data_IF_194575362246
#
_entry.id   IF_194575362246
#
_cell.length_a   1.000
_cell.length_b   1.000
_cell.length_c   1.000
_cell.angle_alpha   90.00
_cell.angle_beta   90.00
_cell.angle_gamma   90.00
#
_symmetry.space_group_name_H-M   'P 1'
#
loop_
_entity.id
_entity.type
_entity.pdbx_description
1 polymer ?
#
# COMPACT_ATOMS: atom_id res chain seq x y z
N UNK A 1 47.65 50.07 -5.23
CA UNK A 1 47.70 49.09 -6.73
C UNK A 1 46.46 48.18 -6.55
N UNK A 2 45.28 48.07 -6.82
CA UNK A 2 44.60 48.35 -8.05
C UNK A 2 45.30 47.54 -9.27
N UNK A 3 44.47 46.52 -10.52
CA UNK A 3 43.61 47.15 -10.51
C UNK A 3 42.93 46.03 -10.87
N UNK A 4 41.41 45.17 -10.54
CA UNK A 4 40.44 45.47 -11.66
C UNK A 4 40.04 44.00 -12.60
N UNK A 5 39.62 43.25 -12.20
CA UNK A 5 38.61 42.55 -13.43
C UNK A 5 37.98 43.51 -14.45
N UNK A 6 38.17 43.50 -15.83
CA UNK A 6 36.58 42.86 -15.98
C UNK A 6 36.85 43.22 -17.63
N UNK A 7 36.73 41.89 -18.80
CA UNK A 7 36.95 41.79 -19.99
C UNK A 7 35.57 42.38 -20.12
N UNK A 8 35.65 43.45 -21.42
CA UNK A 8 34.28 44.22 -22.22
C UNK A 8 33.53 42.98 -22.69
N UNK A 9 32.04 43.61 -22.93
CA UNK A 9 31.34 44.13 -23.83
C UNK A 9 30.61 42.61 -24.76
N UNK A 10 29.64 42.19 -24.23
CA UNK A 10 28.35 42.04 -24.98
C UNK A 10 26.97 42.94 -25.17
N UNK A 11 26.94 43.38 -26.24
CA UNK A 11 26.36 44.86 -26.53
C UNK A 11 24.51 44.47 -26.54
N UNK A 12 24.02 45.46 -26.14
CA UNK A 12 22.25 45.34 -25.74
C UNK A 12 21.86 45.83 -27.12
N UNK A 13 20.41 45.39 -27.12
CA UNK A 13 19.35 46.24 -27.60
C UNK A 13 18.31 45.09 -28.58
N UNK A 14 17.16 44.69 -28.17
CA UNK A 14 15.71 45.16 -27.67
C UNK A 14 14.61 44.20 -27.56
N UNK A 15 13.77 44.64 -27.10
CA UNK A 15 12.80 45.49 -26.71
C UNK A 15 11.73 45.25 -26.23
N UNK A 16 10.91 46.17 -25.25
CA UNK A 16 9.56 45.95 -25.24
C UNK A 16 9.19 45.38 -23.89
N UNK A 17 9.13 45.61 -22.65
CA UNK A 17 8.18 45.97 -21.28
C UNK A 17 7.23 44.58 -20.80
N UNK A 18 7.94 44.49 -19.66
CA UNK A 18 6.73 44.27 -18.78
C UNK A 18 6.80 44.14 -17.58
N UNK A 19 6.70 45.01 -16.71
CA UNK A 19 5.89 44.91 -15.84
C UNK A 19 7.19 45.15 -14.47
N UNK A 20 6.98 46.37 -13.85
CA UNK A 20 7.29 46.84 -12.59
C UNK A 20 6.54 46.09 -11.52
N UNK A 21 6.71 44.53 -11.03
CA UNK A 21 6.14 44.00 -9.82
C UNK A 21 7.22 43.94 -8.75
N UNK A 22 7.25 44.79 -7.69
CA UNK A 22 8.13 44.56 -6.72
C UNK A 22 8.49 43.72 -6.04
N UNK A 23 9.93 43.52 -6.16
CA UNK A 23 10.77 42.79 -5.00
C UNK A 23 10.50 42.30 -3.81
N UNK A 24 9.44 42.03 -3.10
CA UNK A 24 8.99 41.56 -1.89
C UNK A 24 10.18 40.61 -1.96
N UNK A 25 11.26 40.85 -0.93
CA UNK A 25 12.38 39.85 -0.73
C UNK A 25 11.64 38.80 0.67
N UNK A 26 10.86 38.37 -0.26
CA UNK A 26 10.24 37.32 1.02
C UNK A 26 11.29 35.42 1.31
N UNK A 27 11.58 36.24 2.81
CA UNK A 27 12.38 35.26 3.84
C UNK A 27 11.61 34.36 3.84
N UNK A 28 11.77 33.62 2.43
CA UNK A 28 10.72 32.19 2.93
C UNK A 28 11.39 30.98 3.02
N UNK A 29 12.77 31.12 3.02
CA UNK A 29 14.43 30.60 3.16
C UNK A 29 14.61 29.75 4.36
N UNK A 30 13.62 29.89 5.62
CA UNK A 30 13.95 29.16 6.69
C UNK A 30 12.18 28.26 6.90
N UNK A 31 11.16 28.51 6.00
CA UNK A 31 10.36 27.51 6.63
C UNK A 31 10.05 26.68 5.46
N UNK A 32 10.31 26.38 3.96
CA UNK A 32 10.57 25.59 3.32
C UNK A 32 11.46 24.42 3.35
N UNK A 33 12.49 24.06 3.90
CA UNK A 33 13.59 23.41 4.66
C UNK A 33 12.30 21.96 5.58
N UNK A 34 11.85 22.92 6.48
CA UNK A 34 10.93 22.07 7.27
C UNK A 34 9.71 21.14 6.57
N UNK A 35 9.69 21.79 5.95
CA UNK A 35 8.59 21.01 4.91
C UNK A 35 8.79 20.03 4.02
N UNK A 36 10.37 20.25 3.07
CA UNK A 36 10.21 19.46 2.41
C UNK A 36 10.82 17.73 3.30
N UNK A 37 11.85 18.01 4.32
CA UNK A 37 12.12 16.50 4.99
C UNK A 37 10.83 16.30 5.56
N UNK A 38 9.82 16.92 5.80
CA UNK A 38 8.79 16.46 6.49
C UNK A 38 7.66 15.52 5.29
N UNK A 39 7.69 16.18 4.24
CA UNK A 39 7.13 15.38 2.87
C UNK A 39 7.94 13.83 2.48
N UNK A 40 8.99 13.97 2.52
CA UNK A 40 10.33 12.92 2.10
C UNK A 40 10.11 12.24 3.24
N UNK A 41 10.09 12.34 4.65
CA UNK A 41 9.58 11.12 5.57
C UNK A 41 8.59 10.68 4.99
N UNK A 42 7.08 11.14 5.28
CA UNK A 42 6.22 10.73 5.11
C UNK A 42 5.66 9.79 3.77
N UNK A 43 6.78 10.36 2.69
CA UNK A 43 6.12 9.21 1.59
C UNK A 43 7.22 8.21 1.88
N UNK A 44 8.29 8.06 2.29
CA UNK A 44 9.47 6.94 2.71
C UNK A 44 8.45 5.92 3.45
N UNK A 45 7.48 6.54 4.58
CA UNK A 45 6.83 5.65 5.30
C UNK A 45 5.63 4.93 4.83
N UNK A 46 4.78 5.75 3.71
CA UNK A 46 3.83 5.58 2.74
C UNK A 46 4.33 4.32 2.23
N UNK A 47 5.57 4.26 1.62
CA UNK A 47 6.08 3.34 0.52
C UNK A 47 6.54 2.04 1.55
N UNK A 48 7.02 1.94 2.88
CA UNK A 48 7.29 1.06 3.77
C UNK A 48 5.96 0.22 3.87
N UNK A 49 5.06 1.00 4.31
CA UNK A 49 3.92 0.15 4.87
C UNK A 49 3.28 -0.35 2.92
N UNK A 50 3.31 0.47 2.29
CA UNK A 50 2.80 -0.64 1.18
C UNK A 50 3.53 -1.51 0.71
N UNK A 51 5.01 -1.76 0.66
CA UNK A 51 6.02 -2.76 0.85
C UNK A 51 5.60 -4.25 1.68
N UNK A 52 5.52 -3.36 2.64
CA UNK A 52 5.10 -4.71 4.01
C UNK A 52 3.45 -5.23 3.60
N UNK A 53 2.75 -4.71 3.38
CA UNK A 53 1.37 -5.04 2.51
C UNK A 53 1.24 -6.04 1.44
N UNK A 54 2.43 -5.82 0.61
CA UNK A 54 2.78 -6.52 -0.57
C UNK A 54 3.21 -8.01 0.06
N UNK A 55 4.37 -7.74 0.63
CA UNK A 55 4.91 -9.01 1.22
C UNK A 55 3.89 -9.81 1.87
N UNK A 56 2.79 -9.10 2.81
CA UNK A 56 2.36 -9.75 3.40
C UNK A 56 0.71 -10.74 2.13
N UNK A 57 0.21 -10.05 1.79
CA UNK A 57 -0.57 -10.35 0.51
C UNK A 57 0.34 -11.79 -0.09
N UNK A 58 1.21 -11.45 -0.70
CA UNK A 58 2.70 -12.58 -1.65
C UNK A 58 2.43 -13.91 0.06
N UNK A 59 2.47 -13.80 0.93
CA UNK A 59 2.56 -14.91 2.02
C UNK A 59 1.44 -15.72 2.31
N UNK A 60 0.55 -14.93 2.26
CA UNK A 60 -1.08 -15.23 2.22
C UNK A 60 -1.42 -16.25 0.83
N UNK A 61 -1.36 -15.49 -0.07
CA UNK A 61 -1.08 -16.27 -1.42
C UNK A 61 -0.37 -17.61 -1.73
N UNK A 62 1.14 -17.26 -1.33
CA UNK A 62 1.67 -18.49 -1.61
C UNK A 62 1.56 -19.81 -0.64
N UNK A 63 0.66 -19.04 0.80
CA UNK A 63 0.16 -20.56 1.99
C UNK A 63 -0.91 -20.84 1.25
N UNK A 64 -2.07 -20.13 1.02
CA UNK A 64 -3.07 -20.89 0.52
C UNK A 64 -3.12 -21.56 -1.29
N UNK A 65 -2.01 -21.07 -1.70
CA UNK A 65 -1.46 -22.28 -3.00
C UNK A 65 -1.01 -23.64 -2.42
N UNK A 66 0.28 -23.54 -1.34
CA UNK A 66 0.56 -24.69 -1.04
C UNK A 66 -0.56 -25.53 -0.11
N UNK A 67 -1.15 -25.01 0.79
CA UNK A 67 -2.52 -25.46 1.43
C UNK A 67 -3.49 -25.97 0.42
N UNK A 68 -3.90 -25.65 -0.88
CA UNK A 68 -4.42 -25.90 -2.17
C UNK A 68 -3.60 -27.50 -2.30
N UNK A 69 -2.22 -27.41 -2.35
CA UNK A 69 -1.65 -28.73 -3.37
C UNK A 69 -1.49 -29.20 -2.25
N UNK A 70 -1.22 -29.53 -1.17
CA UNK A 70 -1.32 -30.30 0.04
C UNK A 70 -2.87 -31.36 0.48
N UNK A 71 -3.76 -30.01 0.07
CA UNK A 71 -4.92 -30.51 0.25
C UNK A 71 -5.55 -31.50 -1.35
N UNK A 72 -5.06 -31.09 -2.38
CA UNK A 72 -5.74 -32.23 -3.33
C UNK A 72 -4.22 -33.16 -3.76
N UNK A 73 -3.33 -33.38 -2.88
CA UNK A 73 -2.42 -34.60 -2.27
C UNK A 73 -2.99 -35.13 -1.57
N UNK A 74 -4.06 -35.12 -0.27
CA UNK A 74 -4.87 -36.11 0.34
C UNK A 74 -5.64 -36.52 -0.56
N UNK A 75 -6.46 -35.54 -0.92
CA UNK A 75 -7.70 -35.63 -2.07
C UNK A 75 -7.33 -37.11 -3.31
N UNK A 76 -6.63 -36.48 -3.37
CA UNK A 76 -6.34 -37.82 -4.90
C UNK A 76 -5.44 -39.40 -3.98
N UNK A 77 -4.91 -38.99 -2.87
CA UNK A 77 -4.36 -40.07 -2.44
C UNK A 77 -4.76 -41.39 -1.54
N UNK A 78 -4.27 -42.39 -1.01
CA UNK A 78 -4.72 -42.93 0.28
C UNK A 78 -5.37 -42.50 1.04
N UNK A 79 -7.08 -42.04 1.38
CA UNK A 79 -7.58 -41.22 2.69
C UNK A 79 -6.83 -41.97 4.02
N UNK A 80 -6.08 -42.46 4.16
CA UNK A 80 -5.51 -43.02 5.62
C UNK A 80 -5.33 -42.17 6.19
N UNK A 81 -6.11 -41.13 6.56
CA UNK A 81 -5.84 -40.13 7.79
C UNK A 81 -6.89 -38.76 7.77
N UNK A 82 -6.85 -37.45 8.62
CA UNK A 82 -8.05 -36.64 8.47
C UNK A 82 -7.39 -35.54 7.50
N UNK A 83 -8.17 -34.88 6.98
CA UNK A 83 -8.24 -33.54 5.73
C UNK A 83 -6.97 -32.66 6.30
N UNK A 84 -6.19 -32.58 5.60
CA UNK A 84 -5.25 -30.94 6.33
C UNK A 84 -5.83 -30.02 6.54
N UNK A 85 -5.65 -29.54 8.05
CA UNK A 85 -6.26 -28.37 8.35
C UNK A 85 -5.09 -27.01 8.39
N UNK A 86 -5.42 -25.87 7.90
CA UNK A 86 -4.68 -25.02 7.57
C UNK A 86 -4.76 -23.97 8.82
N UNK A 87 -5.77 -24.02 10.09
CA UNK A 87 -5.48 -23.88 11.23
C UNK A 87 -4.07 -23.72 11.84
N UNK A 88 -3.89 -22.51 12.79
CA UNK A 88 -2.54 -22.62 13.05
C UNK A 88 -0.90 -22.12 12.13
N UNK A 89 -1.40 -22.15 10.67
CA UNK A 89 -0.36 -21.74 9.80
C UNK A 89 -0.08 -20.10 9.95
N UNK A 90 0.65 -19.66 9.92
CA UNK A 90 1.48 -18.66 10.02
C UNK A 90 0.71 -17.44 9.12
N UNK A 91 0.32 -17.86 7.89
CA UNK A 91 -0.76 -16.81 6.56
C UNK A 91 -1.67 -16.94 7.06
N UNK A 92 -2.46 -17.73 7.58
CA UNK A 92 -3.86 -18.30 7.85
C UNK A 92 -4.20 -17.03 8.81
N UNK A 93 -3.12 -17.36 10.00
CA UNK A 93 -3.66 -16.53 11.35
C UNK A 93 -2.66 -15.40 11.00
N UNK A 94 -2.72 -14.99 10.45
CA UNK A 94 -2.40 -13.55 9.68
C UNK A 94 -3.04 -12.98 8.84
N UNK A 95 -4.28 -13.46 8.26
CA UNK A 95 -4.97 -13.55 7.31
C UNK A 95 -6.63 -13.14 8.30
N UNK A 96 -6.54 -14.15 9.33
CA UNK A 96 -7.66 -14.01 10.31
C UNK A 96 -7.95 -13.15 10.77
N UNK A 97 -7.83 -12.23 11.06
CA UNK A 97 -8.20 -10.58 11.85
C UNK A 97 -8.85 -9.79 10.59
N UNK A 98 -8.15 -10.23 9.64
CA UNK A 98 -8.37 -9.00 8.36
C UNK A 98 -10.08 -9.93 7.23
N UNK A 99 -10.32 -11.01 8.01
CA UNK A 99 -11.46 -11.65 7.20
C UNK A 99 -12.97 -10.69 8.20
N UNK A 100 -14.01 -10.78 6.88
CA UNK A 100 -15.27 -10.48 7.35
C UNK A 100 -15.96 -10.57 8.83
N UNK A 101 -16.40 -10.01 9.50
CA UNK A 101 -17.05 -10.35 11.66
C UNK A 101 -18.46 -10.93 10.83
N UNK A 102 -18.99 -10.78 9.58
CA UNK A 102 -20.90 -11.33 8.94
C UNK A 102 -20.49 -12.16 7.37
N UNK A 103 -21.13 -12.76 7.73
CA UNK A 103 -21.40 -13.64 5.87
C UNK A 103 -20.79 -14.77 6.36
N UNK A 104 -20.53 -15.77 5.36
CA UNK A 104 -20.48 -17.07 5.34
C UNK A 104 -18.38 -17.22 5.91
N UNK A 105 -18.35 -16.22 5.74
CA UNK A 105 -16.58 -15.94 5.86
C UNK A 105 -16.16 -15.81 6.78
N UNK A 106 -17.18 -15.27 8.01
CA UNK A 106 -16.80 -14.66 9.52
C UNK A 106 -16.71 -16.07 10.12
N UNK A 107 -17.03 -16.87 10.09
CA UNK A 107 -16.91 -18.48 10.39
C UNK A 107 -15.61 -19.06 10.79
N UNK A 108 -14.68 -18.29 9.58
CA UNK A 108 -13.64 -18.61 9.11
C UNK A 108 -12.15 -18.11 10.36
N UNK A 109 -12.99 -16.63 11.23
CA UNK A 109 -12.15 -16.30 11.81
C UNK A 109 -12.15 -16.98 13.71
N UNK A 110 -13.22 -17.75 13.81
CA UNK A 110 -13.15 -18.45 14.63
C UNK A 110 -13.32 -20.05 14.88
N UNK A 111 -13.02 -20.22 13.33
CA UNK A 111 -13.23 -21.88 13.40
C UNK A 111 -12.08 -22.81 13.45
N UNK A 112 -11.61 -23.94 14.33
CA UNK A 112 -10.90 -24.60 14.85
C UNK A 112 -10.54 -25.49 13.48
N UNK A 113 -11.14 -25.65 12.69
CA UNK A 113 -10.74 -26.85 11.52
C UNK A 113 -10.93 -25.77 10.36
N UNK A 114 -10.27 -25.71 9.26
CA UNK A 114 -10.77 -25.36 8.15
C UNK A 114 -9.40 -25.91 7.28
N UNK A 115 -10.22 -26.51 6.28
CA UNK A 115 -9.70 -27.47 5.38
C UNK A 115 -9.40 -26.92 3.49
N UNK A 116 -8.85 -26.66 2.72
CA UNK A 116 -8.34 -25.80 1.66
C UNK A 116 -9.34 -26.74 0.27
N UNK A 117 -10.45 -27.29 0.96
CA UNK A 117 -11.08 -27.65 -0.29
C UNK A 117 -11.81 -26.72 -1.62
N UNK A 118 -12.34 -26.63 -2.73
CA UNK A 118 -12.13 -26.30 -3.51
C UNK A 118 -13.36 -24.84 -2.96
N UNK A 119 -14.71 -24.84 -2.30
CA UNK A 119 -15.32 -24.14 -1.84
C UNK A 119 -14.55 -22.80 -1.07
N UNK A 120 -13.79 -23.69 -0.06
CA UNK A 120 -13.16 -22.85 1.11
C UNK A 120 -11.95 -21.98 0.34
N UNK A 121 -10.92 -22.77 -0.59
CA UNK A 121 -10.04 -21.56 -1.18
C UNK A 121 -10.51 -20.79 -2.50
N UNK A 122 -11.69 -20.91 -2.78
CA UNK A 122 -12.08 -19.76 -3.84
C UNK A 122 -12.66 -18.63 -3.01
N UNK A 123 -13.59 -18.70 -1.79
CA UNK A 123 -13.54 -17.74 -0.78
C UNK A 123 -12.71 -17.02 -0.42
N UNK A 124 -11.33 -17.94 0.27
CA UNK A 124 -10.40 -17.03 0.84
C UNK A 124 -9.67 -16.11 -0.41
N UNK A 125 -9.31 -16.97 -1.44
CA UNK A 125 -8.66 -15.93 -2.10
C UNK A 125 -9.68 -14.64 -2.66
N UNK A 126 -11.06 -14.70 -3.02
CA UNK A 126 -11.85 -13.66 -3.34
C UNK A 126 -11.43 -12.63 -1.70
N UNK A 127 -11.48 -12.92 -0.57
CA UNK A 127 -11.02 -12.10 0.85
C UNK A 127 -9.85 -11.28 0.34
N UNK A 128 -8.82 -12.42 0.38
CA UNK A 128 -7.39 -11.81 -0.20
C UNK A 128 -7.58 -10.91 -1.20
N UNK A 129 -8.03 -10.91 -2.62
CA UNK A 129 -8.55 -10.11 -3.60
C UNK A 129 -8.66 -8.76 -2.75
N UNK A 130 -9.94 -8.87 -1.84
CA UNK A 130 -10.64 -7.88 -1.57
C UNK A 130 -9.86 -6.93 -0.63
N UNK A 131 -9.04 -7.52 0.27
CA UNK A 131 -7.82 -6.64 1.51
C UNK A 131 -6.88 -6.62 0.44
N UNK A 132 -6.43 -6.64 -0.71
CA UNK A 132 -5.15 -6.30 -1.87
C UNK A 132 -5.72 -5.04 -2.25
N UNK A 133 -6.73 -4.75 -2.49
CA UNK A 133 -7.75 -3.76 -3.37
C UNK A 133 -7.97 -2.53 -2.48
N UNK A 134 -8.24 -3.12 -0.85
CA UNK A 134 -8.71 -1.97 0.09
C UNK A 134 -7.48 -1.62 0.28
N UNK A 135 -6.51 -2.45 0.63
CA UNK A 135 -5.22 -1.40 1.01
C UNK A 135 -4.34 -0.79 -0.10
N UNK A 136 -4.48 -1.02 -1.23
CA UNK A 136 -4.34 0.03 -2.23
C UNK A 136 -5.03 0.74 -2.25
N UNK A 137 -6.10 0.92 -2.60
CA UNK A 137 -7.05 2.62 -2.42
C UNK A 137 -6.44 3.05 -1.15
N UNK A 138 -6.52 2.38 -0.06
CA UNK A 138 -6.24 3.19 1.36
C UNK A 138 -4.55 4.30 0.59
N UNK A 139 -3.99 3.45 0.28
CA UNK A 139 -2.43 3.79 -0.25
C UNK A 139 -2.47 4.73 -1.42
N UNK A 140 -3.68 4.77 -2.31
CA UNK A 140 -3.92 6.01 -3.10
C UNK A 140 -4.26 7.38 -2.46
N UNK A 141 -4.76 7.05 -1.13
CA UNK A 141 -5.56 8.17 -0.71
C UNK A 141 -6.74 8.52 -0.72
N UNK A 142 -7.20 7.51 -1.69
CA UNK A 142 -8.88 7.07 -2.00
C UNK A 142 -9.80 6.62 -0.83
N UNK A 143 -9.29 6.98 -0.12
CA UNK A 143 -10.48 6.89 1.09
C UNK A 143 -11.39 8.17 0.73
N UNK A 144 -12.23 8.11 0.12
CA UNK A 144 -13.53 8.87 -0.61
C UNK A 144 -13.45 10.29 0.82
N UNK A 145 -13.74 11.27 0.03
CA UNK A 145 -14.52 13.09 0.22
C UNK A 145 -15.90 11.89 0.35
N UNK A 146 -16.21 11.42 1.44
CA UNK A 146 -18.07 11.13 1.56
C UNK A 146 -17.86 11.73 3.08
N UNK A 147 -17.83 13.31 3.09
CA UNK A 147 -18.61 14.01 4.24
C UNK A 147 -18.79 15.58 3.80
N UNK A 148 -20.11 15.56 3.76
CA UNK A 148 -20.39 17.31 4.01
C UNK A 148 -20.76 17.26 2.50
N UNK A 149 -22.20 16.70 2.01
CA UNK A 149 -22.93 17.64 1.32
C UNK A 149 -23.92 17.70 2.81
N UNK A 150 -24.28 18.90 3.35
CA UNK A 150 -26.14 19.31 4.45
C UNK A 150 -27.01 19.18 3.12
N UNK A 151 -28.24 18.70 3.97
CA UNK A 151 -29.70 18.02 3.41
C UNK A 151 -29.85 20.08 2.49
#
# INVERSE_FOLDING_TARGET
MDMAMMGLMGTVVGASAVGIAGVAKSTADTVLPRMMGSIDHKHQMTMHLHGQRCETIHGWRTGLAGARDVYQQWACGPRDGDPPNVVGDAWFEGLRPHLPTTGEMAKYRTAHEVHCDNPTLTLLSLEIGRIETEWTEEAKGRRRRRRNRPD
#
